data_IF_764998684193
#
_entry.id   IF_764998684193
#
_cell.length_a   1.000
_cell.length_b   1.000
_cell.length_c   1.000
_cell.angle_alpha   90.00
_cell.angle_beta   90.00
_cell.angle_gamma   90.00
#
_symmetry.space_group_name_H-M   'P 1'
#
loop_
_entity.id
_entity.type
_entity.pdbx_description
1 polymer ?
#
# COMPACT_ATOMS: atom_id res chain seq x y z
N UNK A 1 24.31 8.55 -19.92
CA UNK A 1 23.82 9.42 -21.25
C UNK A 1 22.80 10.54 -20.64
N UNK A 2 22.10 10.89 -19.66
CA UNK A 2 21.51 11.78 -19.43
C UNK A 2 22.57 12.65 -19.09
N UNK A 3 23.23 12.97 -17.94
CA UNK A 3 24.30 14.24 -17.33
C UNK A 3 25.31 14.25 -18.55
N UNK A 4 25.48 12.91 -19.87
CA UNK A 4 26.24 13.47 -20.42
C UNK A 4 25.70 14.96 -21.16
N UNK A 5 24.30 14.71 -21.49
CA UNK A 5 23.51 15.75 -22.10
C UNK A 5 22.85 16.52 -21.93
N UNK A 6 22.76 16.45 -20.57
CA UNK A 6 22.46 17.85 -19.58
C UNK A 6 22.94 17.44 -18.00
N UNK A 7 24.36 18.17 -18.05
CA UNK A 7 25.22 17.92 -16.51
C UNK A 7 24.00 18.18 -15.40
N UNK A 8 23.27 19.21 -16.19
CA UNK A 8 22.70 19.79 -14.56
C UNK A 8 21.41 18.90 -14.24
N UNK A 9 20.85 17.96 -15.15
CA UNK A 9 20.18 17.13 -14.90
C UNK A 9 20.17 16.36 -13.30
N UNK A 10 18.83 16.18 -12.49
CA UNK A 10 19.02 15.22 -11.11
C UNK A 10 18.61 14.06 -11.32
N UNK A 11 19.53 13.29 -10.76
CA UNK A 11 19.33 11.58 -11.15
C UNK A 11 18.95 11.04 -9.89
N UNK A 12 17.52 11.03 -9.39
CA UNK A 12 17.34 10.06 -7.66
C UNK A 12 16.91 8.52 -7.86
N UNK A 13 18.01 8.18 -7.04
CA UNK A 13 17.90 6.02 -7.25
C UNK A 13 16.70 6.10 -6.46
N UNK A 14 15.68 4.90 -6.37
CA UNK A 14 15.15 4.79 -5.40
C UNK A 14 14.80 3.23 -5.40
N UNK A 15 15.05 2.74 -4.23
CA UNK A 15 15.10 1.13 -3.57
C UNK A 15 13.56 1.37 -2.77
N UNK A 16 13.37 -0.18 -2.50
CA UNK A 16 13.08 -0.82 -1.60
C UNK A 16 13.22 -0.48 -0.18
N UNK A 17 12.70 -0.38 0.43
CA UNK A 17 13.33 -0.06 2.09
C UNK A 17 13.36 -2.04 2.47
N UNK A 18 12.79 -2.69 2.17
CA UNK A 18 13.17 -3.84 2.38
C UNK A 18 14.36 -4.18 1.54
N UNK A 19 14.73 -3.90 1.14
CA UNK A 19 15.87 -3.88 0.29
C UNK A 19 16.86 -3.14 -0.47
N UNK A 20 17.92 -2.19 0.39
CA UNK A 20 18.50 -0.76 -0.07
C UNK A 20 20.00 -1.64 0.02
N UNK A 21 20.05 -2.30 -0.81
CA UNK A 21 21.74 -2.44 -0.73
C UNK A 21 22.58 -1.02 -1.70
N UNK A 22 21.84 -0.67 -2.45
CA UNK A 22 22.62 0.29 -3.14
C UNK A 22 23.08 1.97 -2.02
N UNK A 23 21.83 1.75 -1.13
CA UNK A 23 21.64 2.98 0.09
C UNK A 23 23.31 2.66 0.93
N UNK A 24 22.83 1.47 1.80
CA UNK A 24 24.22 0.64 2.12
C UNK A 24 25.52 1.06 1.76
N UNK A 25 25.95 0.82 0.06
CA UNK A 25 26.99 1.01 -0.19
C UNK A 25 27.22 2.24 -0.76
N UNK A 26 26.26 3.38 -0.58
CA UNK A 26 26.93 4.34 -0.68
C UNK A 26 27.45 4.77 0.37
N UNK A 27 26.79 4.46 1.82
CA UNK A 27 27.47 4.79 3.25
C UNK A 27 28.81 4.38 3.24
N UNK A 28 29.11 2.66 2.60
CA UNK A 28 30.68 2.79 2.96
C UNK A 28 31.55 2.91 1.64
N UNK A 29 30.88 3.82 0.70
CA UNK A 29 31.57 4.21 -0.60
C UNK A 29 32.14 2.92 -1.11
N UNK A 30 31.83 1.53 -1.16
CA UNK A 30 31.71 0.24 -1.94
C UNK A 30 30.80 -0.20 -1.73
N UNK A 31 30.82 -1.25 -2.66
CA UNK A 31 29.62 -2.40 -2.87
C UNK A 31 29.56 -3.34 -1.65
N UNK A 32 28.41 -3.37 -0.57
CA UNK A 32 28.30 -4.15 0.67
C UNK A 32 27.17 -4.53 0.31
N UNK A 33 27.22 -6.23 1.50
CA UNK A 33 25.79 -7.01 1.90
C UNK A 33 24.94 -6.13 2.67
N UNK A 34 23.87 -6.30 2.15
CA UNK A 34 22.52 -5.28 2.96
C UNK A 34 21.80 -6.05 3.46
N UNK A 35 21.19 -6.58 4.14
CA UNK A 35 19.55 -7.45 4.73
C UNK A 35 18.73 -6.90 3.39
N UNK A 36 17.72 -8.52 2.82
CA UNK A 36 16.67 -8.32 2.17
C UNK A 36 15.80 -8.99 2.87
N UNK A 37 14.53 -8.14 2.74
CA UNK A 37 12.95 -8.70 3.16
C UNK A 37 12.40 -9.18 1.82
N UNK A 38 11.37 -9.78 1.77
CA UNK A 38 10.25 -9.66 1.26
C UNK A 38 9.38 -8.40 0.62
N UNK A 39 9.45 -8.35 -0.84
CA UNK A 39 8.89 -6.78 -1.09
C UNK A 39 8.19 -7.06 -2.26
N UNK A 40 6.75 -6.55 -2.61
CA UNK A 40 6.29 -6.34 -4.42
C UNK A 40 7.61 -5.82 -5.02
N UNK A 41 8.69 -5.07 -4.70
CA UNK A 41 9.39 -4.66 -5.60
C UNK A 41 10.51 -6.20 -5.57
N UNK A 42 10.41 -7.20 -6.27
CA UNK A 42 11.27 -8.18 -5.88
C UNK A 42 12.41 -8.21 -7.11
N UNK A 43 12.27 -7.44 -8.45
CA UNK A 43 13.30 -7.21 -9.52
C UNK A 43 14.46 -6.18 -8.53
N UNK A 44 13.85 -5.28 -7.49
CA UNK A 44 15.02 -4.52 -6.69
C UNK A 44 15.89 -5.27 -5.15
N UNK A 45 14.73 -6.59 -5.07
CA UNK A 45 15.50 -7.17 -3.69
C UNK A 45 16.52 -8.27 -3.63
N UNK A 46 18.15 -7.16 -4.34
CA UNK A 46 19.56 -7.45 -4.54
C UNK A 46 20.00 -7.13 -2.86
N UNK A 47 20.51 -8.28 -2.07
CA UNK A 47 21.57 -7.73 -0.89
C UNK A 47 22.88 -7.22 -1.54
N UNK A 48 22.94 -7.27 -2.58
CA UNK A 48 24.48 -6.54 -2.84
C UNK A 48 24.44 -6.06 -4.42
N UNK A 49 24.59 -4.83 -4.62
CA UNK A 49 24.96 -3.92 -5.74
C UNK A 49 25.66 -4.71 -6.80
N UNK A 50 25.95 -4.83 -7.41
CA UNK A 50 27.23 -4.96 -8.57
C UNK A 50 28.00 -3.94 -8.40
N UNK A 51 29.68 -4.68 -8.71
CA UNK A 51 30.67 -3.67 -8.47
C UNK A 51 30.35 -2.63 -9.65
N UNK A 52 30.42 -3.39 -10.83
CA UNK A 52 30.64 -2.22 -11.90
C UNK A 52 29.08 -0.94 -12.19
N UNK A 53 28.26 -1.63 -11.54
CA UNK A 53 26.92 -0.81 -11.53
C UNK A 53 27.22 0.01 -10.69
N UNK A 54 27.46 0.03 -9.32
CA UNK A 54 28.09 0.88 -7.96
C UNK A 54 29.04 1.78 -8.18
N UNK A 55 29.90 1.71 -9.34
CA UNK A 55 31.13 2.29 -10.27
C UNK A 55 30.96 3.62 -11.22
N UNK A 56 29.79 2.88 -11.64
CA UNK A 56 28.36 3.80 -12.39
C UNK A 56 27.97 5.16 -11.77
N UNK A 57 27.06 3.97 -10.97
CA UNK A 57 25.78 5.14 -10.45
C UNK A 57 26.57 5.79 -9.42
N UNK A 58 27.27 5.16 -8.56
CA UNK A 58 27.42 6.20 -7.08
C UNK A 58 27.96 7.46 -7.60
N UNK A 59 28.36 8.04 -8.61
CA UNK A 59 29.15 9.15 -8.61
C UNK A 59 28.21 10.32 -10.02
N UNK A 60 26.95 9.29 -10.03
CA UNK A 60 26.08 10.05 -10.90
C UNK A 60 24.74 10.15 -10.39
N UNK A 61 24.22 9.45 -8.82
CA UNK A 61 23.17 9.81 -8.14
C UNK A 61 23.47 10.71 -7.62
N UNK A 62 22.29 11.63 -7.30
CA UNK A 62 22.18 12.97 -6.29
C UNK A 62 21.63 12.59 -5.43
N UNK A 63 20.86 11.35 -5.16
CA UNK A 63 20.17 11.45 -4.25
C UNK A 63 19.45 9.85 -4.16
N UNK A 64 19.47 8.96 -3.58
CA UNK A 64 18.65 8.05 -3.02
C UNK A 64 17.60 7.81 -2.17
N UNK A 65 16.41 7.58 -2.54
CA UNK A 65 15.07 7.53 -1.30
C UNK A 65 14.92 6.17 -1.45
N UNK A 66 13.96 5.38 -0.29
CA UNK A 66 13.86 4.06 -0.36
C UNK A 66 12.30 4.38 -0.05
N UNK A 67 11.03 2.85 -0.37
CA UNK A 67 9.98 3.37 -0.49
C UNK A 67 9.48 2.16 0.76
N UNK A 68 8.24 2.27 1.19
CA UNK A 68 7.64 1.21 1.86
C UNK A 68 6.72 0.20 0.93
N UNK A 69 6.52 -0.90 1.80
CA UNK A 69 5.52 -1.46 0.66
C UNK A 69 3.87 -1.22 0.42
N UNK A 70 3.68 0.22 1.56
CA UNK A 70 2.04 0.40 1.67
C UNK A 70 2.45 1.50 0.49
N UNK A 71 3.26 2.12 -0.13
CA UNK A 71 3.81 3.52 -0.32
C UNK A 71 4.03 2.55 -2.34
N UNK A 72 4.55 1.75 -2.46
CA UNK A 72 4.41 0.33 -3.09
C UNK A 72 3.49 -0.02 -4.11
N UNK A 73 2.54 -0.53 -2.90
CA UNK A 73 1.21 -0.76 -3.41
C UNK A 73 0.23 0.38 -3.91
N UNK A 74 0.18 1.37 -3.08
CA UNK A 74 -0.56 2.61 -3.79
C UNK A 74 0.17 2.91 -4.93
N UNK A 75 1.56 2.78 -5.46
CA UNK A 75 1.79 3.65 -6.45
C UNK A 75 1.77 2.54 -7.63
N UNK A 76 1.57 1.22 -7.35
CA UNK A 76 0.68 0.27 -8.29
C UNK A 76 -0.44 0.39 -8.90
N UNK A 77 -1.71 0.92 -7.52
CA UNK A 77 -3.15 1.20 -7.96
C UNK A 77 -2.79 2.30 -8.63
N UNK A 78 -2.13 3.60 -8.52
CA UNK A 78 -2.36 5.02 -9.03
C UNK A 78 -1.76 4.46 -10.76
N UNK A 79 -0.84 3.66 -10.57
CA UNK A 79 -0.78 3.55 -12.12
C UNK A 79 -1.78 2.88 -13.23
N UNK A 80 -2.73 2.04 -12.25
CA UNK A 80 -3.53 1.37 -12.94
C UNK A 80 -4.90 2.05 -13.43
N UNK A 81 -4.95 2.80 -12.14
CA UNK A 81 -5.98 3.91 -12.25
C UNK A 81 -6.32 5.15 -13.13
N UNK A 82 -4.87 5.80 -13.03
CA UNK A 82 -4.63 7.24 -13.87
C UNK A 82 -4.35 6.94 -15.16
N UNK A 83 -3.43 6.23 -15.03
CA UNK A 83 -2.05 5.61 -16.93
C UNK A 83 -2.75 4.34 -17.29
N UNK A 84 -3.60 3.28 -16.59
CA UNK A 84 -4.26 2.50 -17.65
C UNK A 84 -2.73 1.77 -17.89
N UNK A 85 -2.32 1.35 -16.69
CA UNK A 85 -0.95 0.73 -17.06
C UNK A 85 -0.63 -0.53 -16.02
N UNK A 86 -0.66 -1.58 -16.03
CA UNK A 86 -0.21 -2.87 -15.82
C UNK A 86 1.60 -2.18 -15.23
N UNK A 87 1.97 -2.24 -13.71
CA UNK A 87 3.67 -2.60 -13.68
C UNK A 87 3.62 -3.17 -12.35
N UNK A 88 4.57 -3.66 -12.34
CA UNK A 88 5.27 -4.72 -11.00
C UNK A 88 5.70 -3.66 -9.88
N UNK A 89 6.10 -4.34 -8.57
CA UNK A 89 6.91 -3.48 -7.52
C UNK A 89 7.56 -2.03 -7.98
N UNK A 90 9.05 -3.13 -8.86
CA UNK A 90 9.78 -2.74 -8.77
C UNK A 90 10.18 -1.29 -9.96
N UNK A 91 8.65 -1.62 -11.12
CA UNK A 91 8.60 -0.62 -12.04
C UNK A 91 8.05 0.80 -11.00
N UNK A 92 6.73 0.50 -10.67
CA UNK A 92 6.14 1.86 -9.56
C UNK A 92 6.54 2.44 -8.88
N UNK A 93 8.22 2.01 -8.35
CA UNK A 93 9.18 2.39 -7.17
C UNK A 93 9.17 3.76 -7.23
N UNK A 94 9.42 4.44 -8.44
CA UNK A 94 9.30 6.14 -8.76
C UNK A 94 8.50 7.03 -8.75
N UNK A 95 7.32 6.12 -8.79
CA UNK A 95 6.01 6.96 -8.57
C UNK A 95 5.96 7.00 -7.01
N UNK A 96 5.94 5.92 -6.51
CA UNK A 96 6.08 5.72 -4.69
C UNK A 96 6.70 6.83 -4.52
N UNK A 97 8.05 7.17 -4.54
CA UNK A 97 8.96 8.06 -3.74
C UNK A 97 8.24 9.89 -4.56
N UNK A 98 7.47 9.54 -5.84
CA UNK A 98 7.36 11.19 -5.83
C UNK A 98 5.83 11.53 -4.81
N UNK A 99 5.15 10.51 -4.92
CA UNK A 99 3.78 10.43 -3.90
C UNK A 99 4.62 10.76 -2.52
N UNK A 100 5.18 10.38 -2.21
CA UNK A 100 5.90 10.51 -0.74
C UNK A 100 6.24 12.01 -0.66
N UNK A 101 6.93 12.13 0.61
CA UNK A 101 7.35 13.56 0.65
C UNK A 101 7.96 13.87 0.14
N UNK A 102 9.40 13.43 -0.64
CA UNK A 102 9.94 13.50 -1.40
C UNK A 102 9.55 14.09 -2.52
N UNK A 103 8.20 14.13 -3.01
CA UNK A 103 8.07 14.73 -4.35
C UNK A 103 7.08 16.33 -4.10
N UNK A 104 7.27 16.60 -2.83
CA UNK A 104 6.76 17.78 -2.62
C UNK A 104 8.04 18.61 -2.76
N UNK A 105 9.30 18.50 -2.47
CA UNK A 105 10.47 19.35 -2.88
C UNK A 105 10.60 19.32 -4.48
N UNK A 106 10.27 18.77 -5.54
CA UNK A 106 9.76 18.69 -6.56
C UNK A 106 8.85 19.31 -7.27
N UNK A 107 7.90 19.68 -6.24
CA UNK A 107 6.55 20.61 -7.22
C UNK A 107 7.00 21.54 -8.34
N UNK A 108 6.32 21.85 -9.21
CA UNK A 108 6.61 23.16 -10.29
C UNK A 108 7.79 22.66 -11.47
N UNK A 109 8.66 21.83 -11.02
CA UNK A 109 9.69 20.40 -11.87
C UNK A 109 8.87 19.62 -12.96
N UNK A 110 9.77 19.49 -13.87
CA UNK A 110 9.73 18.75 -15.07
C UNK A 110 10.27 17.32 -14.28
N UNK A 111 9.74 16.55 -13.81
CA UNK A 111 9.98 15.06 -13.61
C UNK A 111 9.80 13.89 -14.56
N UNK A 112 10.79 13.12 -14.67
CA UNK A 112 10.30 11.77 -15.83
C UNK A 112 10.58 10.85 -14.85
N UNK A 113 9.77 10.01 -14.47
CA UNK A 113 9.86 8.85 -13.85
C UNK A 113 9.93 7.19 -14.71
N UNK A 114 10.69 6.91 -14.77
CA UNK A 114 10.86 5.24 -14.83
C UNK A 114 10.08 4.11 -14.75
N UNK A 115 9.15 3.76 -15.99
CA UNK A 115 8.30 2.51 -15.51
C UNK A 115 8.97 1.25 -16.15
N UNK A 116 10.27 0.77 -15.52
CA UNK A 116 11.04 -0.29 -15.95
C UNK A 116 10.95 -1.45 -16.02
N UNK A 117 9.56 -2.04 -15.35
CA UNK A 117 8.85 -2.98 -15.06
C UNK A 117 7.62 -3.57 -15.52
N UNK A 118 6.49 -4.69 -15.87
CA UNK A 118 5.02 -4.74 -16.13
C UNK A 118 5.25 -6.00 -15.80
N UNK A 119 6.13 -6.80 -15.71
CA UNK A 119 5.40 -8.67 -15.64
C UNK A 119 5.31 -8.94 -13.90
N UNK A 120 3.88 -8.11 -13.58
CA UNK A 120 2.75 -8.67 -12.00
C UNK A 120 2.44 -9.97 -12.47
N UNK A 121 1.94 -10.81 -12.17
CA UNK A 121 1.50 -12.05 -11.83
C UNK A 121 0.25 -11.52 -11.77
N UNK A 122 -0.67 -11.94 -11.86
CA UNK A 122 -2.62 -11.39 -11.68
C UNK A 122 -2.98 -11.55 -10.34
N UNK A 123 -2.21 -12.42 -9.54
CA UNK A 123 -3.15 -13.30 -7.85
C UNK A 123 -2.54 -12.06 -7.35
N UNK A 124 -0.81 -11.23 -7.75
CA UNK A 124 0.10 -10.61 -6.56
C UNK A 124 -0.92 -9.13 -7.03
N UNK A 125 -1.27 -8.72 -8.12
CA UNK A 125 -1.87 -7.59 -8.30
C UNK A 125 -3.26 -7.59 -8.07
N UNK A 126 -3.75 -8.37 -7.85
CA UNK A 126 -5.11 -8.65 -7.30
C UNK A 126 -5.02 -7.71 -5.52
N UNK A 127 -4.27 -8.97 -4.63
CA UNK A 127 -3.56 -8.33 -3.52
C UNK A 127 -3.39 -6.73 -3.38
N UNK A 128 -2.48 -6.64 -4.41
CA UNK A 128 -2.05 -5.13 -4.21
C UNK A 128 -3.08 -3.91 -4.59
N UNK A 129 -4.24 -4.53 -5.44
CA UNK A 129 -5.19 -3.63 -5.58
C UNK A 129 -5.91 -3.62 -4.12
N UNK A 130 -6.53 -4.80 -3.74
CA UNK A 130 -6.98 -4.57 -2.24
C UNK A 130 -6.25 -3.95 -1.33
N UNK A 131 -5.06 -4.07 -0.99
CA UNK A 131 -3.89 -3.54 -0.16
C UNK A 131 -4.52 -1.95 -0.47
N UNK A 132 -4.05 -1.39 -2.07
CA UNK A 132 -4.37 -0.19 -1.99
C UNK A 132 -5.35 0.59 -2.15
N UNK A 133 -6.69 -0.21 -2.12
CA UNK A 133 -7.84 0.45 -1.77
C UNK A 133 -8.20 0.62 -0.78
N UNK A 134 -8.03 -0.33 0.34
CA UNK A 134 -7.75 -0.32 2.11
C UNK A 134 -7.01 0.90 2.35
N UNK A 135 -5.75 1.26 1.84
CA UNK A 135 -4.80 2.39 2.31
C UNK A 135 -5.44 3.27 1.94
N UNK A 136 -6.48 3.83 0.77
CA UNK A 136 -7.35 5.07 0.08
C UNK A 136 -8.43 4.56 1.22
N UNK A 137 -8.47 4.13 2.02
CA UNK A 137 -10.04 4.19 2.70
C UNK A 137 -11.27 3.94 2.36
N UNK A 138 -11.11 3.15 0.68
CA UNK A 138 -12.34 2.48 -0.03
C UNK A 138 -12.23 1.05 0.04
N UNK A 139 -11.83 0.30 0.77
CA UNK A 139 -12.15 -0.77 1.21
C UNK A 139 -11.46 -0.97 3.00
N UNK A 140 -12.60 -1.30 3.42
CA UNK A 140 -12.52 -1.45 5.32
C UNK A 140 -13.27 -2.55 5.91
N UNK A 141 -12.38 -2.79 6.71
CA UNK A 141 -12.64 -4.12 7.08
C UNK A 141 -12.61 -4.34 9.16
N UNK A 142 -13.81 -4.58 9.66
CA UNK A 142 -13.88 -4.45 10.30
C UNK A 142 -14.35 -5.91 11.01
N UNK A 143 -14.56 -6.24 12.94
CA UNK A 143 -15.14 -6.92 13.85
C UNK A 143 -16.22 -6.32 14.31
N UNK A 144 -17.63 -6.55 13.98
CA UNK A 144 -18.63 -6.02 15.01
C UNK A 144 -18.95 -7.25 15.91
N UNK A 145 -19.20 -6.79 16.75
CA UNK A 145 -20.40 -7.93 18.08
C UNK A 145 -21.86 -7.54 17.82
N UNK A 146 -22.60 -8.60 16.83
CA UNK A 146 -23.80 -8.95 16.86
C UNK A 146 -24.66 -9.59 18.02
N UNK A 147 -26.03 -8.97 17.73
CA UNK A 147 -27.47 -9.79 18.53
C UNK A 147 -27.40 -11.15 17.59
N UNK A 148 -27.79 -12.58 18.51
CA UNK A 148 -27.73 -13.72 17.51
C UNK A 148 -29.20 -13.94 17.60
N UNK A 149 -30.13 -13.19 18.04
CA UNK A 149 -31.60 -13.18 17.64
C UNK A 149 -31.92 -12.14 16.33
N UNK A 150 -33.56 -13.18 15.96
CA UNK A 150 -33.14 -12.53 14.70
C UNK A 150 -33.45 -10.99 14.70
N UNK A 151 -33.28 -10.76 13.50
CA UNK A 151 -32.61 -9.27 13.01
C UNK A 151 -31.69 -8.65 13.92
N UNK A 152 -30.87 -9.07 14.18
CA UNK A 152 -29.27 -8.32 14.23
C UNK A 152 -28.45 -8.21 13.37
N UNK A 153 -28.56 -8.84 12.67
CA UNK A 153 -27.43 -8.96 10.74
C UNK A 153 -28.31 -8.30 10.60
N UNK A 154 -29.72 -7.71 10.47
CA UNK A 154 -30.46 -7.04 9.14
C UNK A 154 -30.29 -5.38 9.38
N UNK A 155 -30.70 -5.65 11.40
CA UNK A 155 -29.78 -3.82 11.52
C UNK A 155 -28.50 -3.63 10.88
N UNK A 156 -27.16 -4.44 11.45
CA UNK A 156 -26.09 -3.98 11.05
C UNK A 156 -26.01 -3.85 9.39
N UNK A 157 -26.49 -4.70 8.44
CA UNK A 157 -26.31 -4.28 7.32
C UNK A 157 -27.51 -2.57 7.12
N UNK A 158 -28.42 -2.38 7.82
CA UNK A 158 -29.01 -1.46 7.79
C UNK A 158 -28.48 -0.09 7.95
N UNK A 159 -27.77 -0.12 8.86
CA UNK A 159 -26.32 0.86 9.06
C UNK A 159 -25.91 0.84 7.98
N UNK A 160 -25.28 -0.01 7.77
CA UNK A 160 -24.23 0.12 6.68
C UNK A 160 -24.80 0.82 5.52
N UNK A 161 -26.19 0.48 5.09
CA UNK A 161 -26.43 0.78 4.26
C UNK A 161 -27.19 2.51 4.01
N UNK A 162 -27.09 2.81 5.36
CA UNK A 162 -28.13 4.09 5.94
C UNK A 162 -27.09 5.03 5.90
N UNK A 163 -25.54 4.56 5.81
CA UNK A 163 -24.53 5.19 6.22
C UNK A 163 -23.57 5.79 4.29
N UNK A 164 -24.48 4.98 3.17
CA UNK A 164 -24.07 4.84 2.03
C UNK A 164 -23.19 3.70 1.39
N UNK A 165 -22.33 2.79 2.46
CA UNK A 165 -21.84 1.85 2.16
C UNK A 165 -21.84 0.49 1.43
N UNK A 166 -21.32 -0.38 1.00
CA UNK A 166 -21.80 -1.43 0.17
C UNK A 166 -20.98 -2.87 1.01
N UNK A 167 -21.80 -3.77 1.21
CA UNK A 167 -20.89 -5.25 2.19
C UNK A 167 -20.66 -6.00 0.82
N UNK A 168 -19.50 -5.97 0.75
CA UNK A 168 -18.35 -7.78 -0.20
C UNK A 168 -18.72 -8.20 0.46
N UNK A 169 -18.55 -8.61 2.05
CA UNK A 169 -18.68 -9.81 2.33
C UNK A 169 -18.98 -9.99 4.52
N UNK A 170 -19.26 -10.75 4.77
CA UNK A 170 -20.10 -11.14 5.85
C UNK A 170 -19.20 -12.28 6.39
N UNK A 171 -18.12 -12.32 7.01
CA UNK A 171 -18.11 -13.93 7.94
C UNK A 171 -18.47 -13.67 9.30
N UNK A 172 -19.23 -14.53 9.23
CA UNK A 172 -20.05 -15.15 10.99
C UNK A 172 -19.81 -16.72 11.26
N UNK A 173 -18.82 -16.89 12.13
CA UNK A 173 -18.87 -18.07 13.08
C UNK A 173 -19.48 -18.70 14.31
N UNK A 174 -20.89 -18.29 14.22
CA UNK A 174 -21.16 -19.27 15.82
C UNK A 174 -21.07 -19.71 16.27
N UNK A 175 -19.78 -21.36 15.87
CA UNK A 175 -19.55 -22.24 16.40
C UNK A 175 -18.29 -22.18 17.50
N UNK A 176 -17.60 -20.23 17.67
CA UNK A 176 -16.39 -20.23 17.97
C UNK A 176 -16.83 -18.83 18.83
N UNK A 177 -18.07 -18.29 18.48
CA UNK A 177 -18.52 -16.53 18.99
C UNK A 177 -17.95 -16.57 20.47
N UNK A 178 -16.72 -16.94 21.21
CA UNK A 178 -16.95 -16.38 22.99
C UNK A 178 -17.45 -17.21 23.88
N UNK A 179 -18.06 -16.52 25.11
CA UNK A 179 -18.79 -17.18 26.06
C UNK A 179 -19.80 -16.66 26.05
N UNK A 180 -20.58 -15.73 25.16
CA UNK A 180 -22.03 -14.88 25.58
C UNK A 180 -22.74 -15.81 24.38
N UNK A 181 -23.55 -16.75 25.04
CA UNK A 181 -24.97 -17.52 24.11
C UNK A 181 -25.49 -16.84 23.15
N UNK A 182 -25.67 -15.02 23.34
CA UNK A 182 -26.80 -14.39 22.49
C UNK A 182 -26.22 -13.39 21.57
N UNK A 183 -24.75 -12.98 21.73
CA UNK A 183 -23.84 -12.33 20.98
C UNK A 183 -22.99 -13.27 20.17
N UNK A 184 -22.80 -12.38 18.86
CA UNK A 184 -21.84 -13.22 17.53
C UNK A 184 -21.07 -12.22 17.26
N UNK A 185 -19.75 -12.35 16.97
CA UNK A 185 -18.57 -11.76 16.29
C UNK A 185 -19.03 -11.77 14.65
N UNK A 186 -18.99 -10.74 13.97
CA UNK A 186 -19.00 -10.82 12.57
C UNK A 186 -17.95 -10.12 12.19
N UNK A 187 -17.05 -10.91 11.10
CA UNK A 187 -16.17 -9.79 10.40
C UNK A 187 -16.65 -9.63 8.99
N UNK A 188 -16.66 -8.22 8.75
CA UNK A 188 -17.43 -7.49 7.75
C UNK A 188 -16.45 -6.53 7.05
N UNK A 189 -16.65 -7.21 5.70
CA UNK A 189 -15.24 -6.01 4.56
C UNK A 189 -16.49 -5.44 3.81
N UNK A 190 -16.18 -4.10 3.72
CA UNK A 190 -17.48 -3.07 3.14
C UNK A 190 -16.42 -1.88 2.22
N UNK A 191 -17.02 -1.54 1.13
CA UNK A 191 -16.61 -0.72 -0.19
C UNK A 191 -16.54 0.86 1.03
N UNK A 192 -15.98 1.67 1.02
CA UNK A 192 -16.42 2.86 1.05
C UNK A 192 -15.42 3.81 0.01
N UNK A 193 -16.07 5.42 0.09
CA UNK A 193 -15.38 6.15 -0.67
C UNK A 193 -14.18 6.61 -0.32
N UNK A 194 -14.04 6.79 0.89
CA UNK A 194 -12.12 7.12 1.18
C UNK A 194 -12.21 7.40 3.08
N UNK A 195 -11.23 7.80 4.09
CA UNK A 195 -11.06 7.33 5.07
C UNK A 195 -12.63 8.48 5.82
N UNK A 196 -12.92 9.58 5.38
CA UNK A 196 -14.09 10.27 6.15
C UNK A 196 -15.18 9.48 5.99
N UNK A 197 -15.70 8.64 4.91
CA UNK A 197 -16.86 7.90 5.00
C UNK A 197 -16.65 6.45 5.68
N UNK A 198 -15.47 6.16 5.88
CA UNK A 198 -15.34 5.28 6.76
C UNK A 198 -15.37 5.60 8.65
N UNK A 199 -15.04 7.03 8.91
CA UNK A 199 -15.09 7.38 10.50
C UNK A 199 -16.48 8.07 10.26
N UNK A 200 -17.52 8.07 9.41
CA UNK A 200 -18.94 8.47 9.01
C UNK A 200 -19.59 6.92 9.76
N UNK A 201 -19.49 5.80 8.86
CA UNK A 201 -19.97 5.14 9.19
C UNK A 201 -19.61 4.23 10.18
N UNK A 202 -18.26 4.56 11.14
CA UNK A 202 -17.76 3.94 12.31
C UNK A 202 -18.65 4.79 13.68
N UNK A 203 -18.66 5.80 13.41
CA UNK A 203 -19.80 6.47 14.32
C UNK A 203 -21.14 6.38 14.51
N UNK A 204 -21.60 5.53 13.08
CA UNK A 204 -23.10 4.95 13.19
C UNK A 204 -23.20 3.84 13.58
N UNK A 205 -22.15 3.10 13.19
CA UNK A 205 -22.09 1.28 14.18
C UNK A 205 -22.18 1.86 15.38
N UNK A 206 -21.37 2.95 16.45
CA UNK A 206 -21.43 3.13 17.37
C UNK A 206 -22.84 3.79 18.01
N UNK A 207 -23.25 4.82 17.25
CA UNK A 207 -24.51 5.21 17.77
C UNK A 207 -26.13 4.31 17.78
N UNK A 208 -25.70 2.86 16.65
CA UNK A 208 -26.23 2.09 16.95
C UNK A 208 -25.72 0.84 17.95
N UNK A 209 -25.29 1.28 18.70
CA UNK A 209 -24.75 -0.35 19.59
C UNK A 209 -24.20 -1.38 19.15
N UNK A 210 -23.27 -0.77 18.27
CA UNK A 210 -22.37 -1.88 17.60
C UNK A 210 -21.21 -1.80 18.31
N UNK A 211 -20.56 -2.66 18.80
CA UNK A 211 -18.90 -2.76 19.31
C UNK A 211 -18.19 -2.86 17.86
N UNK A 212 -17.56 -1.94 17.79
CA UNK A 212 -16.55 -2.12 16.58
C UNK A 212 -14.77 -2.33 16.54
N UNK A 213 -14.20 -3.33 16.56
CA UNK A 213 -12.77 -3.51 16.34
C UNK A 213 -12.24 -3.43 14.94
N UNK A 214 -11.79 -2.36 14.20
CA UNK A 214 -11.07 -2.53 13.16
C UNK A 214 -10.35 -3.42 13.06
N UNK A 215 -10.14 -4.17 11.68
CA UNK A 215 -8.95 -4.99 11.33
C UNK A 215 -7.72 -4.31 11.06
N UNK A 216 -7.16 -4.36 11.92
CA UNK A 216 -5.65 -3.47 12.02
C UNK A 216 -5.39 -3.31 10.62
N UNK A 217 -5.04 -3.01 9.78
CA UNK A 217 -4.23 -2.92 8.58
C UNK A 217 -2.98 -1.92 9.70
N UNK A 218 -1.57 -2.75 9.16
CA UNK A 218 -0.50 -2.07 9.94
C UNK A 218 -0.51 -0.80 10.04
N UNK A 219 -0.57 -0.51 11.79
CA UNK A 219 -0.10 1.19 11.28
C UNK A 219 1.47 0.87 10.88
#
# INVERSE_FOLDING_TARGET
AAKAQRPDIKIIAVEAAAAASFTASLAAGEPVNAPVRPTLADGLAVGRVGDRSFALAAPRVDRVLTVDEQALSLAVLRLLELEKTSCEGAGAAALAALMGKAGQALKGRKVVLLLCGGNIDPTVLHRVIDHGLALDGRLWRFTATVSDRPGGMAKLTQVIADAGASVLEINHDRAFSGPEVFSTTVEVTVETADQDHIQTLHERLREADFEVISATGSR
#
